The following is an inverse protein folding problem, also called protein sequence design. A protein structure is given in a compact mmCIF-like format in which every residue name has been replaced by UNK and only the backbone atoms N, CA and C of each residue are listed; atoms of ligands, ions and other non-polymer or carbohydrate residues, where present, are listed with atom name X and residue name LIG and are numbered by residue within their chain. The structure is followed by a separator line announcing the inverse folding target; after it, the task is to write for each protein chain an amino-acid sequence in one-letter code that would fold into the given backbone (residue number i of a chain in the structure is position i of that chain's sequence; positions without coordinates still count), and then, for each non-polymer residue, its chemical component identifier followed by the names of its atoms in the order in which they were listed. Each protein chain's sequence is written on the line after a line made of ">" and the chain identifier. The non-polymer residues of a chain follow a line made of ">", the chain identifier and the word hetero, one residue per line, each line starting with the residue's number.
data_IF_179743371874
#
_entry.id   IF_179743371874
#
_cell.length_a   1.000
_cell.length_b   1.000
_cell.length_c   1.000
_cell.angle_alpha   90.00
_cell.angle_beta   90.00
_cell.angle_gamma   90.00
#
_symmetry.space_group_name_H-M   'P 1'
#
loop_
_entity.id
_entity.type
_entity.pdbx_description
1 polymer ?
#
# COMPACT_ATOMS: atom_id res chain seq x y z
N UNK A 1 30.38 21.12 -51.85
CA UNK A 1 29.12 20.68 -51.11
C UNK A 1 29.58 20.47 -49.61
N UNK A 2 28.99 21.46 -49.24
CA UNK A 2 28.93 21.47 -47.53
C UNK A 2 27.54 21.07 -46.86
N UNK A 3 27.72 19.70 -46.69
CA UNK A 3 26.62 18.89 -45.84
C UNK A 3 26.45 19.44 -44.62
N UNK A 4 25.72 20.44 -44.09
CA UNK A 4 24.87 20.60 -43.03
C UNK A 4 25.60 19.78 -41.46
N UNK A 5 26.32 20.73 -41.18
CA UNK A 5 27.62 19.69 -40.03
C UNK A 5 26.68 20.20 -38.68
N UNK A 6 26.54 21.28 -38.84
CA UNK A 6 25.38 21.84 -37.56
C UNK A 6 24.37 20.84 -36.98
N UNK A 7 23.79 20.81 -37.89
CA UNK A 7 22.19 19.96 -37.54
C UNK A 7 22.60 18.48 -37.36
N UNK A 8 23.99 17.76 -37.72
CA UNK A 8 24.21 16.47 -37.48
C UNK A 8 24.40 16.45 -35.96
N UNK A 9 25.83 17.79 -35.64
CA UNK A 9 26.23 18.21 -33.87
C UNK A 9 25.05 18.28 -33.33
N UNK A 10 24.22 18.94 -33.68
CA UNK A 10 23.01 19.10 -32.78
C UNK A 10 21.89 17.81 -32.29
N UNK A 11 21.88 17.04 -33.40
CA UNK A 11 21.54 15.72 -33.45
C UNK A 11 22.05 14.99 -32.49
N UNK A 12 23.42 14.92 -32.54
CA UNK A 12 24.43 13.85 -31.72
C UNK A 12 24.25 14.30 -30.55
N UNK A 13 24.52 15.44 -30.00
CA UNK A 13 24.59 16.04 -28.77
C UNK A 13 23.34 15.85 -28.12
N UNK A 14 22.07 15.75 -28.61
CA UNK A 14 21.19 15.61 -28.21
C UNK A 14 20.65 14.07 -27.81
N UNK A 15 21.12 13.22 -29.14
CA UNK A 15 21.24 11.79 -28.50
C UNK A 15 22.16 11.11 -27.71
N UNK A 16 23.40 11.54 -27.44
CA UNK A 16 23.93 11.82 -26.26
C UNK A 16 23.60 12.07 -24.93
N UNK A 17 23.00 13.56 -24.96
CA UNK A 17 22.22 13.43 -23.73
C UNK A 17 21.04 12.75 -23.26
N UNK A 18 20.68 12.00 -24.47
CA UNK A 18 19.45 11.17 -23.69
C UNK A 18 19.81 9.75 -23.68
N UNK A 19 21.01 9.46 -24.55
CA UNK A 19 22.37 8.12 -24.02
C UNK A 19 22.27 8.39 -22.44
N UNK A 20 22.80 9.72 -22.47
CA UNK A 20 23.40 9.89 -20.87
C UNK A 20 22.41 9.87 -19.79
N UNK A 21 21.22 10.30 -20.37
CA UNK A 21 20.17 10.26 -18.92
C UNK A 21 19.69 8.76 -18.64
N UNK A 22 19.63 8.68 -20.03
CA UNK A 22 19.30 6.50 -20.02
C UNK A 22 20.26 5.52 -19.06
N UNK A 23 21.88 5.85 -19.36
CA UNK A 23 22.94 5.20 -19.10
C UNK A 23 22.54 5.79 -17.48
N UNK A 24 22.37 6.70 -16.86
CA UNK A 24 21.83 6.51 -15.59
C UNK A 24 20.28 6.26 -14.98
N UNK A 25 19.76 5.29 -15.81
CA UNK A 25 18.14 4.72 -15.74
C UNK A 25 18.71 3.54 -13.85
N UNK A 26 18.23 4.59 -13.43
CA UNK A 26 18.05 4.31 -11.97
C UNK A 26 18.33 2.95 -11.42
N UNK A 27 19.48 2.92 -9.81
CA UNK A 27 20.06 1.90 -9.79
C UNK A 27 18.36 1.14 -8.77
N UNK A 28 17.56 1.82 -8.74
CA UNK A 28 16.83 1.74 -7.91
C UNK A 28 15.22 1.12 -8.31
N UNK A 29 15.11 1.13 -9.65
CA UNK A 29 14.11 0.71 -10.74
C UNK A 29 13.55 -1.19 -10.09
N UNK A 30 14.02 -2.25 -9.92
CA UNK A 30 14.46 -3.65 -9.55
C UNK A 30 13.50 -3.22 -8.14
N UNK A 31 14.00 -1.98 -7.30
CA UNK A 31 13.37 -2.02 -5.84
C UNK A 31 11.86 -1.21 -6.04
N UNK A 32 11.57 -0.22 -7.23
CA UNK A 32 10.27 0.32 -7.25
C UNK A 32 9.45 -1.18 -7.51
N UNK A 33 9.85 -2.04 -8.71
CA UNK A 33 9.25 -2.98 -9.08
C UNK A 33 8.70 -4.18 -7.87
N UNK A 34 9.55 -4.67 -7.35
CA UNK A 34 9.54 -5.04 -5.96
C UNK A 34 8.47 -4.62 -5.10
N UNK A 35 8.75 -3.49 -4.58
CA UNK A 35 7.45 -2.41 -4.14
C UNK A 35 6.17 -2.71 -4.48
N UNK A 36 6.02 -2.42 -5.77
CA UNK A 36 4.59 -2.21 -6.80
C UNK A 36 4.11 -3.64 -6.49
N UNK A 37 4.64 -4.91 -6.73
CA UNK A 37 4.38 -6.50 -6.51
C UNK A 37 4.00 -6.78 -5.23
N UNK A 38 4.72 -6.31 -4.24
CA UNK A 38 4.20 -6.28 -2.58
C UNK A 38 3.12 -5.90 -2.47
N UNK A 39 2.55 -4.32 -3.03
CA UNK A 39 1.85 -3.69 -2.31
C UNK A 39 -0.08 -4.41 -3.36
N UNK A 40 0.90 -4.81 -4.89
CA UNK A 40 -0.44 -5.65 -5.51
C UNK A 40 -0.77 -7.09 -5.01
N UNK A 41 -0.15 -7.37 -4.07
CA UNK A 41 -0.06 -9.04 -3.46
C UNK A 41 -0.88 -8.71 -2.17
N UNK A 42 -1.48 -7.17 -1.72
CA UNK A 42 -1.88 -6.65 -0.22
C UNK A 42 -3.47 -5.96 -1.12
N UNK A 43 -3.30 -6.29 -2.87
CA UNK A 43 -4.68 -5.51 -3.47
C UNK A 43 -4.54 -4.16 -3.20
N UNK A 44 -3.35 -3.60 -3.34
CA UNK A 44 -3.02 -2.43 -2.93
C UNK A 44 -2.34 -1.75 -4.42
N UNK A 45 -3.26 -0.87 -5.69
CA UNK A 45 -2.75 -0.43 -6.77
C UNK A 45 -1.49 0.54 -6.15
N UNK A 46 -0.30 0.57 -5.97
CA UNK A 46 0.84 1.43 -5.70
C UNK A 46 1.50 1.98 -7.24
N UNK A 47 1.21 3.63 -6.92
CA UNK A 47 1.84 4.19 -8.35
C UNK A 47 3.43 4.63 -7.68
N UNK A 48 4.08 4.51 -8.31
CA UNK A 48 5.51 5.26 -7.81
C UNK A 48 5.94 6.60 -8.81
N UNK A 49 6.12 7.59 -8.65
CA UNK A 49 6.55 8.79 -9.22
C UNK A 49 7.98 8.83 -10.17
N UNK A 50 8.11 9.60 -11.31
CA UNK A 50 9.38 9.62 -11.21
C UNK A 50 10.95 9.96 -10.44
N UNK A 51 11.60 10.09 -10.75
CA UNK A 51 12.83 10.53 -9.77
C UNK A 51 12.45 11.79 -9.95
N UNK A 52 12.71 12.55 -9.02
CA UNK A 52 13.03 14.07 -8.80
C UNK A 52 11.87 15.12 -8.53
N UNK A 53 10.32 14.44 -8.53
CA UNK A 53 9.11 14.81 -8.39
C UNK A 53 9.41 15.20 -6.69
N UNK A 54 8.80 15.91 -6.92
CA UNK A 54 8.34 16.48 -5.38
C UNK A 54 7.96 15.67 -4.33
N UNK A 55 7.16 14.83 -4.43
CA UNK A 55 6.29 13.71 -3.69
C UNK A 55 6.97 12.87 -3.72
N UNK A 56 7.93 12.13 -4.40
CA UNK A 56 8.77 11.09 -4.27
C UNK A 56 9.64 11.37 -3.82
N UNK A 57 10.85 12.38 -3.41
CA UNK A 57 11.55 13.18 -2.66
C UNK A 57 11.15 12.90 -1.04
N UNK A 58 9.93 13.06 -0.64
CA UNK A 58 8.98 13.10 0.75
C UNK A 58 8.58 11.28 0.63
N UNK A 59 8.72 10.93 -0.21
CA UNK A 59 8.31 8.80 0.28
C UNK A 59 9.23 8.48 0.81
N UNK A 60 9.40 8.14 2.44
CA UNK A 60 10.17 7.45 3.23
C UNK A 60 9.61 5.96 3.30
N UNK A 61 8.79 5.15 1.85
CA UNK A 61 8.39 3.68 2.50
C UNK A 61 9.03 3.15 2.77
N UNK A 62 8.65 1.73 3.06
CA UNK A 62 9.75 0.65 2.53
C UNK A 62 9.06 -0.65 3.37
N UNK A 63 9.82 -1.82 2.83
CA UNK A 63 9.50 -2.88 3.32
C UNK A 63 10.07 -3.76 4.21
N UNK A 64 9.83 -3.80 5.44
CA UNK A 64 10.70 -4.56 6.35
C UNK A 64 9.33 -5.59 7.07
N UNK A 65 9.15 -6.98 6.86
CA UNK A 65 8.36 -7.32 7.57
C UNK A 65 7.40 -7.76 7.01
N UNK A 66 6.94 -6.20 6.43
CA UNK A 66 5.53 -5.77 6.63
C UNK A 66 5.90 -4.09 5.54
N UNK A 67 4.63 -3.46 4.94
CA UNK A 67 5.42 -2.10 4.33
C UNK A 67 5.42 -1.31 5.94
N UNK A 68 6.20 -0.07 5.84
CA UNK A 68 6.36 1.02 6.61
C UNK A 68 5.74 2.01 6.00
N UNK A 69 4.89 2.58 5.65
CA UNK A 69 4.22 3.57 5.26
C UNK A 69 4.59 5.05 5.23
N UNK A 70 4.88 5.98 4.24
CA UNK A 70 4.81 7.27 4.63
C UNK A 70 3.53 7.53 4.54
N UNK A 71 2.90 8.41 5.63
CA UNK A 71 1.12 8.97 5.34
C UNK A 71 1.68 10.23 5.56
N UNK A 72 0.87 11.01 4.07
CA UNK A 72 0.13 12.68 4.32
C UNK A 72 -0.88 12.51 5.19
N UNK A 73 -0.28 13.66 6.23
CA UNK A 73 -1.84 13.54 7.12
C UNK A 73 -2.13 15.28 6.76
N UNK A 74 -3.90 15.66 6.43
CA UNK A 74 -3.87 16.90 5.94
C UNK A 74 -5.15 17.27 7.25
N UNK A 75 -4.21 18.48 7.84
CA UNK A 75 -5.46 19.10 8.84
C UNK A 75 -5.41 20.90 8.64
N UNK A 76 -6.48 21.56 8.42
CA UNK A 76 -6.60 22.40 8.49
C UNK A 76 -5.22 23.54 7.27
N UNK A 77 -5.34 22.85 6.01
CA UNK A 77 -4.37 23.27 5.03
C UNK A 77 -3.06 23.00 5.11
N UNK A 78 -2.26 22.45 6.66
CA UNK A 78 -1.32 21.84 7.20
C UNK A 78 -1.07 20.99 6.74
N UNK A 79 0.48 20.28 5.66
CA UNK A 79 0.66 18.93 5.85
C UNK A 79 1.50 18.59 6.77
N UNK A 80 1.52 16.85 7.50
CA UNK A 80 2.18 16.49 8.05
C UNK A 80 2.55 14.88 7.75
N UNK A 81 3.89 14.91 7.99
CA UNK A 81 4.41 13.49 7.17
C UNK A 81 4.66 12.43 8.36
N UNK A 82 4.13 11.16 8.38
CA UNK A 82 4.20 10.34 9.56
C UNK A 82 5.11 9.15 8.97
N UNK A 83 5.49 8.54 9.35
CA UNK A 83 6.07 6.72 8.99
C UNK A 83 5.18 5.92 9.95
N UNK A 84 4.33 4.74 9.49
CA UNK A 84 3.19 4.21 10.24
C UNK A 84 3.18 2.86 9.66
N UNK A 85 3.65 1.55 10.54
CA UNK A 85 3.39 0.29 10.12
C UNK A 85 2.08 -0.38 9.57
N UNK A 86 2.13 -1.32 8.69
CA UNK A 86 0.78 -1.18 7.89
C UNK A 86 -0.44 -2.03 9.14
N UNK A 87 -0.03 -2.24 10.46
CA UNK A 87 -0.62 -3.19 11.32
C UNK A 87 -1.34 -2.13 12.43
N UNK A 88 -0.33 -0.67 12.15
CA UNK A 88 -1.17 0.48 12.97
C UNK A 88 -2.36 -0.07 12.67
N UNK A 89 -3.34 0.32 14.00
CA UNK A 89 -4.99 0.78 13.84
C UNK A 89 -4.74 2.52 13.60
N UNK A 90 -5.93 2.60 13.62
CA UNK A 90 -6.11 4.05 12.63
C UNK A 90 -6.68 4.74 13.95
N UNK A 91 -6.91 4.58 14.56
CA UNK A 91 -7.80 5.25 15.90
C UNK A 91 -6.53 5.68 16.56
N UNK A 92 -5.16 4.43 16.67
CA UNK A 92 -3.83 5.27 17.47
C UNK A 92 -3.85 6.57 16.57
N UNK A 93 -3.75 6.78 15.00
CA UNK A 93 -2.80 7.74 14.61
C UNK A 93 -4.07 9.00 14.71
N UNK A 94 -5.45 8.47 14.85
CA UNK A 94 -6.17 9.77 15.19
C UNK A 94 -5.71 10.20 16.28
N UNK A 95 -5.56 9.75 17.20
CA UNK A 95 -5.26 10.32 18.80
C UNK A 95 -3.92 10.68 19.07
N UNK A 96 -2.95 9.89 18.38
CA UNK A 96 -1.32 10.56 18.07
C UNK A 96 -1.63 12.22 17.48
N UNK A 97 -2.88 11.97 16.58
CA UNK A 97 -2.55 13.64 15.72
C UNK A 97 -3.35 15.02 16.66
N UNK A 98 -4.69 14.01 17.40
CA UNK A 98 -5.32 15.07 18.20
C UNK A 98 -4.32 15.68 19.18
N UNK A 99 -3.57 14.59 19.78
CA UNK A 99 -2.99 14.77 20.97
C UNK A 99 -1.72 16.40 20.48
N UNK A 100 -1.01 15.85 19.22
CA UNK A 100 0.14 16.76 18.65
C UNK A 100 -0.60 18.13 18.04
N UNK A 101 -2.05 18.04 17.53
CA UNK A 101 -2.71 19.30 17.17
C UNK A 101 -3.70 19.48 17.65
N UNK A 102 -3.60 19.22 18.97
CA UNK A 102 -4.69 20.23 20.27
C UNK A 102 -5.90 20.00 19.58
N UNK A 103 -6.45 18.79 18.57
CA UNK A 103 -7.79 19.23 17.28
C UNK A 103 -8.72 18.20 18.67
N UNK A 104 -9.89 18.20 17.99
CA UNK A 104 -11.24 17.08 18.45
C UNK A 104 -11.22 16.63 16.88
N UNK A 105 -10.39 16.05 16.22
CA UNK A 105 -10.87 15.50 14.59
C UNK A 105 -11.35 14.12 15.44
N UNK A 106 -12.61 13.91 15.16
CA UNK A 106 -13.27 12.37 14.64
C UNK A 106 -13.39 11.48 13.33
N UNK A 107 -12.72 12.17 12.37
CA UNK A 107 -12.85 11.44 10.78
C UNK A 107 -12.12 11.31 10.48
N UNK A 108 -11.17 9.89 9.52
CA UNK A 108 -10.40 10.17 8.70
C UNK A 108 -10.87 9.89 7.75
N UNK A 109 -10.16 10.58 6.57
CA UNK A 109 -10.60 10.38 5.16
C UNK A 109 -9.40 9.96 4.21
N UNK A 110 -9.41 9.18 3.56
CA UNK A 110 -8.73 8.89 2.79
C UNK A 110 -8.57 9.48 1.15
N UNK A 111 -7.47 10.03 0.91
CA UNK A 111 -7.70 10.86 -0.37
C UNK A 111 -7.45 10.46 -1.53
N UNK A 112 -8.46 9.99 -2.80
CA UNK A 112 -8.48 9.06 -4.06
C UNK A 112 -8.77 10.41 -5.32
N UNK A 113 -8.09 9.79 -6.19
CA UNK A 113 -8.58 11.01 -7.07
C UNK A 113 -9.85 11.49 -7.41
N UNK A 114 -10.98 10.96 -7.04
CA UNK A 114 -12.42 10.88 -7.53
C UNK A 114 -12.96 11.07 -5.96
N UNK A 115 -12.49 11.39 -5.25
CA UNK A 115 -13.49 11.86 -4.25
C UNK A 115 -12.57 11.49 -2.51
N UNK A 116 -13.26 11.19 -1.90
CA UNK A 116 -12.68 11.01 -0.19
C UNK A 116 -13.62 9.73 -0.06
N UNK A 117 -12.53 9.28 0.65
CA UNK A 117 -12.70 7.49 1.42
C UNK A 117 -13.13 7.94 2.95
N UNK A 118 -14.17 7.46 3.91
CA UNK A 118 -13.90 7.37 5.14
C UNK A 118 -13.34 6.18 5.68
N UNK A 119 -12.53 6.32 6.46
CA UNK A 119 -11.61 5.07 7.02
C UNK A 119 -12.26 4.62 8.28
N UNK A 120 -12.06 3.13 8.20
CA UNK A 120 -12.72 2.59 9.52
C UNK A 120 -11.39 2.64 10.61
N UNK A 121 -11.81 3.21 11.92
CA UNK A 121 -10.79 3.55 12.74
C UNK A 121 -10.31 2.57 13.27
N UNK A 122 -11.09 1.37 13.43
CA UNK A 122 -11.35 0.00 14.60
C UNK A 122 -9.80 -0.77 13.55
N UNK A 123 -9.96 -0.04 12.46
CA UNK A 123 -9.14 -1.30 11.59
C UNK A 123 -7.91 -0.72 11.29
N UNK A 124 -6.99 -1.63 11.17
CA UNK A 124 -5.68 -1.64 10.49
C UNK A 124 -5.28 -0.19 8.99
N UNK A 125 -4.15 0.04 9.11
CA UNK A 125 -3.99 0.92 7.87
C UNK A 125 -4.05 -0.34 6.42
N UNK A 126 -3.39 -1.37 6.36
CA UNK A 126 -3.41 -2.33 5.41
C UNK A 126 -4.97 -2.61 4.69
N UNK A 127 -5.79 -2.98 5.91
CA UNK A 127 -6.99 -3.18 5.65
C UNK A 127 -7.84 -1.91 4.99
N UNK A 128 -7.47 -0.93 5.26
CA UNK A 128 -8.29 0.35 4.98
C UNK A 128 -7.48 1.03 3.73
N UNK A 129 -6.52 0.04 3.44
CA UNK A 129 -6.00 0.51 1.72
C UNK A 129 -5.82 -0.42 0.79
N UNK A 130 -6.82 -1.67 1.47
CA UNK A 130 -7.02 -2.48 0.29
C UNK A 130 -8.33 -1.93 -0.69
N UNK A 131 -8.22 -2.82 -1.61
CA UNK A 131 -8.60 -2.43 -3.14
C UNK A 131 -8.62 -0.47 -3.48
N UNK A 132 -7.43 0.13 -3.42
CA UNK A 132 -7.13 1.45 -3.06
C UNK A 132 -6.34 2.03 -3.93
N UNK A 133 -6.00 3.33 -4.84
CA UNK A 133 -5.22 3.49 -5.72
C UNK A 133 -4.05 4.42 -5.27
N UNK A 134 -2.90 4.19 -4.93
CA UNK A 134 -1.80 5.22 -4.03
C UNK A 134 -0.91 5.09 -4.75
N UNK A 135 -0.82 6.95 -4.81
CA UNK A 135 0.38 7.43 -5.51
C UNK A 135 1.25 8.31 -4.26
N UNK A 136 2.48 7.25 -4.53
CA UNK A 136 3.69 7.04 -3.57
C UNK A 136 3.24 6.63 -2.11
N UNK A 137 2.46 7.18 -1.63
CA UNK A 137 1.84 7.28 -0.25
C UNK A 137 0.41 7.62 -0.12
N UNK A 138 -0.13 7.39 0.94
CA UNK A 138 -1.04 7.43 1.56
C UNK A 138 -1.68 9.33 1.73
N UNK A 139 -2.71 10.06 1.15
CA UNK A 139 -2.98 11.44 2.13
C UNK A 139 -4.32 11.02 2.44
N UNK A 140 -4.26 10.83 3.97
CA UNK A 140 -5.41 11.29 5.07
C UNK A 140 -5.74 12.65 5.39
N UNK A 141 -7.24 12.91 5.51
CA UNK A 141 -7.72 13.96 5.83
C UNK A 141 -8.36 14.08 7.15
N UNK A 142 -7.84 14.82 8.19
CA UNK A 142 -8.19 14.53 9.58
C UNK A 142 -9.51 15.88 9.38
N UNK A 143 -10.97 14.93 10.09
CA UNK A 143 -12.13 16.00 9.77
C UNK A 143 -12.61 16.16 11.52
N UNK A 144 -12.90 17.54 11.67
CA UNK A 144 -13.69 17.43 12.99
C UNK A 144 -14.98 17.30 12.83
N UNK A 145 -15.80 17.24 11.32
CA UNK A 145 -17.30 17.26 11.12
C UNK A 145 -16.80 16.40 9.87
N UNK A 146 -18.25 15.25 10.05
CA UNK A 146 -18.68 14.56 8.81
C UNK A 146 -18.41 15.23 7.72
N UNK A 147 -17.66 14.79 6.80
CA UNK A 147 -17.31 15.07 5.28
C UNK A 147 -18.27 14.24 4.37
N UNK A 148 -19.67 13.74 4.24
CA UNK A 148 -20.23 12.88 3.57
C UNK A 148 -19.46 12.33 2.35
N UNK A 149 -19.52 10.78 2.67
CA UNK A 149 -18.64 10.28 1.39
C UNK A 149 -19.32 10.50 0.33
N UNK A 150 -18.47 10.68 -0.74
CA UNK A 150 -18.79 10.86 -1.82
C UNK A 150 -18.80 10.11 -3.28
N UNK A 151 -18.72 8.75 -2.54
CA UNK A 151 -18.58 7.73 -3.26
C UNK A 151 -18.73 6.61 -2.14
N UNK A 152 -20.06 5.87 -1.61
CA UNK A 152 -20.36 4.40 -0.91
C UNK A 152 -20.11 3.45 -1.92
N UNK A 153 -20.56 3.72 -2.95
CA UNK A 153 -20.82 2.91 -3.93
C UNK A 153 -20.01 1.90 -4.69
N UNK A 154 -18.75 2.25 -4.79
CA UNK A 154 -17.55 1.69 -5.49
C UNK A 154 -16.99 0.70 -4.27
N UNK A 155 -16.91 1.34 -2.92
CA UNK A 155 -16.14 0.11 -2.01
C UNK A 155 -17.23 -0.98 -1.41
N UNK A 156 -18.39 -0.81 -0.89
CA UNK A 156 -19.04 -2.00 -0.36
C UNK A 156 -18.76 -3.30 -1.25
N UNK A 157 -19.18 -3.06 -2.25
CA UNK A 157 -19.39 -4.35 -3.48
C UNK A 157 -17.80 -5.07 -2.92
N UNK A 158 -16.92 -4.60 -3.44
CA UNK A 158 -15.55 -4.51 -3.55
C UNK A 158 -15.04 -5.52 -1.98
N UNK A 159 -15.81 -4.84 -0.81
CA UNK A 159 -15.43 -5.31 0.50
C UNK A 159 -16.24 -6.46 0.79
N UNK A 160 -17.30 -6.52 0.30
CA UNK A 160 -18.17 -7.50 0.49
C UNK A 160 -17.79 -8.96 0.04
N UNK A 161 -17.36 -8.91 -1.10
CA UNK A 161 -16.16 -9.72 -2.17
C UNK A 161 -15.22 -10.19 -1.24
N UNK A 162 -14.13 -9.65 -0.83
CA UNK A 162 -13.73 -9.87 0.12
C UNK A 162 -13.90 -10.30 1.62
N UNK A 163 -14.11 -10.08 2.28
CA UNK A 163 -14.99 -10.90 2.98
C UNK A 163 -16.17 -12.32 2.64
N UNK A 164 -16.33 -12.12 1.37
CA UNK A 164 -16.59 -13.54 1.24
C UNK A 164 -15.20 -14.52 0.91
N UNK A 165 -14.60 -14.42 0.52
CA UNK A 165 -13.18 -14.72 -0.04
C UNK A 165 -12.29 -15.05 1.01
N UNK A 166 -12.06 -14.27 2.37
CA UNK A 166 -11.93 -14.43 3.40
C UNK A 166 -12.38 -15.85 4.54
N UNK A 167 -13.85 -15.60 4.05
CA UNK A 167 -14.68 -17.04 4.72
C UNK A 167 -14.32 -18.27 4.20
N UNK A 168 -13.45 -18.30 2.69
CA UNK A 168 -13.89 -19.80 2.12
C UNK A 168 -12.39 -20.21 2.63
N UNK A 169 -11.48 -19.06 2.55
CA UNK A 169 -9.87 -19.15 3.43
C UNK A 169 -9.86 -19.55 4.34
N UNK A 170 -10.69 -19.27 5.35
CA UNK A 170 -10.77 -20.21 6.56
C UNK A 170 -11.10 -20.99 6.74
N UNK A 171 -12.23 -21.35 5.97
CA UNK A 171 -13.17 -22.89 5.94
C UNK A 171 -11.84 -24.27 5.46
N UNK A 172 -11.14 -23.58 4.03
CA UNK A 172 -9.90 -24.65 3.67
C UNK A 172 -9.01 -24.96 4.10
N UNK A 173 -8.48 -23.93 5.13
CA UNK A 173 -7.05 -24.42 6.04
C UNK A 173 -7.89 -25.15 7.42
N UNK A 174 -9.41 -24.99 7.91
CA UNK A 174 -9.49 -25.67 8.75
C UNK A 174 -10.05 -27.22 8.64
N UNK A 175 -10.19 -27.55 7.12
CA UNK A 175 -10.45 -28.94 6.51
C UNK A 175 -9.36 -29.65 6.79
N UNK A 176 -7.99 -28.56 6.42
CA UNK A 176 -6.83 -29.59 5.89
C UNK A 176 -6.35 -30.01 7.30
N UNK A 177 -6.69 -28.98 8.45
CA UNK A 177 -6.01 -29.36 9.72
C UNK A 177 -6.67 -30.70 10.47
N UNK A 178 -7.79 -30.76 10.42
CA UNK A 178 -8.57 -31.85 10.98
C UNK A 178 -8.46 -33.20 9.85
N UNK A 179 -7.69 -33.16 8.86
CA UNK A 179 -7.63 -34.27 7.96
C UNK A 179 -6.04 -34.66 8.54
N UNK A 180 -5.40 -33.72 8.53
CA UNK A 180 -3.95 -34.21 9.30
C UNK A 180 -3.80 -35.16 10.54
N UNK A 181 -4.49 -34.62 11.80
CA UNK A 181 -5.12 -35.06 13.19
C UNK A 181 -5.59 -36.61 12.76
N UNK A 182 -5.97 -37.05 11.81
CA UNK A 182 -6.93 -38.38 11.70
C UNK A 182 -5.95 -39.10 10.75
N UNK A 183 -4.95 -39.07 10.35
CA UNK A 183 -4.10 -39.82 9.98
C UNK A 183 -2.85 -40.36 10.95
N UNK A 184 -2.58 -39.71 11.93
CA UNK A 184 -2.25 -40.28 12.99
C UNK A 184 -2.48 -41.09 14.05
N UNK A 185 -3.40 -41.46 14.22
CA UNK A 185 -3.65 -42.60 15.40
C UNK A 185 -3.91 -44.18 15.16
N UNK A 186 -4.03 -44.36 13.78
CA UNK A 186 -4.22 -45.72 12.94
C UNK A 186 -2.78 -46.19 12.82
N UNK A 187 -2.02 -46.23 13.73
CA UNK A 187 -0.48 -47.22 13.73
C UNK A 187 -0.18 -47.62 15.34
N UNK A 188 -0.89 -48.00 15.81
CA UNK A 188 -0.69 -48.49 17.09
C UNK A 188 -1.40 -49.89 17.97
N UNK A 189 -1.51 -50.55 17.06
CA UNK A 189 -1.81 -52.36 17.26
C UNK A 189 -1.15 -53.20 16.31
N UNK A 190 -0.51 -53.52 16.49
CA UNK A 190 0.17 -55.21 16.43
C UNK A 190 0.98 -55.60 16.89
N UNK A 191 1.57 -56.65 17.28
CA UNK A 191 2.52 -57.15 18.39
C UNK A 191 2.75 -57.90 19.53
N UNK A 192 1.96 -58.98 19.76
CA UNK A 192 1.62 -59.77 20.33
C UNK A 192 2.51 -61.15 20.27
N UNK A 193 3.18 -61.02 21.17
CA UNK A 193 3.93 -62.64 21.88
C UNK A 193 4.27 -63.26 20.16
N UNK A 194 6.14 -63.87 20.74
CA UNK A 194 5.94 -65.44 21.23
C UNK A 194 7.61 -65.46 21.64
N UNK A 195 7.76 -66.37 22.76
CA UNK A 195 8.66 -67.14 23.33
C UNK A 195 10.26 -66.92 23.64
#
# INVERSE_FOLDING_TARGET
>A
MNVNTLTSDYSFLMEVGRINDNAKRFPNEKKKEFMIRLANQRMIDLKLMPVGMHRQKLNKTFYKKGFNWTIEIVFNNQKYYKLKSEETVLLDVLNEMNAELKSNAKYLYLKQKNGLIELDLDQDLNFNLKATEIIEFPTLILSTVELGSIRKDLYSDKQSEIQTELKSEKSENQIQAEKSELESESSAEDGELSE
#
